data_IF_437959427427
#
_entry.id   IF_437959427427
#
_cell.length_a   1.000
_cell.length_b   1.000
_cell.length_c   1.000
_cell.angle_alpha   90.00
_cell.angle_beta   90.00
_cell.angle_gamma   90.00
#
_symmetry.space_group_name_H-M   'P 1'
#
loop_
_entity.id
_entity.type
_entity.pdbx_description
1 polymer ?
#
# COMPACT_ATOMS: atom_id res chain seq x y z
N UNK A 1 -42.72 -23.14 59.19
CA UNK A 1 -41.80 -21.80 59.80
C UNK A 1 -40.72 -22.75 60.20
N UNK A 2 -39.86 -22.43 59.67
CA UNK A 2 -38.87 -21.94 58.40
C UNK A 2 -37.75 -22.87 58.43
N UNK A 3 -37.71 -23.74 56.72
CA UNK A 3 -36.77 -23.16 56.13
C UNK A 3 -35.16 -23.60 55.75
N UNK A 4 -35.93 -24.63 55.29
CA UNK A 4 -34.50 -25.77 54.85
C UNK A 4 -33.43 -25.10 53.91
N UNK A 5 -32.95 -23.72 53.33
CA UNK A 5 -32.23 -24.00 52.83
C UNK A 5 -30.60 -24.31 52.76
N UNK A 6 -30.75 -25.76 52.62
CA UNK A 6 -28.87 -26.76 51.95
C UNK A 6 -29.30 -25.34 50.49
N UNK A 7 -28.60 -24.26 50.57
CA UNK A 7 -28.04 -24.19 49.37
C UNK A 7 -27.35 -24.77 48.94
N UNK A 8 -28.14 -26.77 47.73
CA UNK A 8 -27.51 -27.09 46.80
C UNK A 8 -26.59 -26.22 45.89
N UNK A 9 -25.11 -26.84 46.29
CA UNK A 9 -24.27 -26.13 45.08
C UNK A 9 -24.28 -27.41 43.63
N UNK A 10 -24.70 -27.40 42.80
CA UNK A 10 -24.60 -27.97 41.77
C UNK A 10 -22.93 -27.65 41.76
N UNK A 11 -22.70 -29.64 41.89
CA UNK A 11 -21.15 -30.12 41.67
C UNK A 11 -21.07 -29.79 39.61
N UNK A 12 -20.34 -28.49 39.18
CA UNK A 12 -20.66 -28.03 38.30
C UNK A 12 -19.40 -29.12 37.53
N UNK A 13 -19.88 -30.49 36.63
CA UNK A 13 -19.26 -30.67 35.94
C UNK A 13 -18.01 -30.99 35.44
N UNK A 14 -17.40 -32.39 35.46
CA UNK A 14 -16.36 -32.42 34.89
C UNK A 14 -15.94 -31.83 33.75
N UNK A 15 -15.23 -30.47 33.68
CA UNK A 15 -14.99 -29.93 32.28
C UNK A 15 -13.70 -30.30 31.47
N UNK A 16 -13.28 -31.73 31.66
CA UNK A 16 -11.95 -31.86 31.09
C UNK A 16 -11.74 -33.21 31.31
N UNK A 17 -12.67 -33.83 29.98
CA UNK A 17 -12.17 -35.32 29.05
C UNK A 17 -12.64 -35.05 28.17
N UNK A 18 -13.04 -34.19 27.01
CA UNK A 18 -12.66 -33.55 25.75
C UNK A 18 -11.58 -32.91 25.47
N UNK A 19 -11.14 -31.97 26.47
CA UNK A 19 -9.32 -31.34 25.77
C UNK A 19 -8.21 -31.88 26.05
N UNK A 20 -8.05 -33.42 26.33
CA UNK A 20 -7.07 -33.97 26.30
C UNK A 20 -6.67 -34.67 24.26
N UNK A 21 -7.69 -34.32 23.98
CA UNK A 21 -7.86 -34.72 22.54
C UNK A 21 -8.22 -33.45 21.74
N UNK A 22 -7.98 -32.67 22.24
CA UNK A 22 -8.59 -31.48 20.92
C UNK A 22 -7.50 -31.19 19.95
N UNK A 23 -8.26 -30.40 19.12
CA UNK A 23 -6.71 -30.13 17.69
C UNK A 23 -6.02 -28.81 18.28
N UNK A 24 -6.15 -28.14 19.25
CA UNK A 24 -5.42 -27.47 20.07
C UNK A 24 -4.04 -27.92 20.64
N UNK A 25 -4.44 -29.08 21.43
CA UNK A 25 -3.24 -29.65 21.54
C UNK A 25 -2.43 -30.66 20.72
N UNK A 26 -2.99 -31.38 19.71
CA UNK A 26 -2.76 -31.68 18.88
C UNK A 26 -1.38 -30.69 18.14
N UNK A 27 -1.91 -29.55 17.84
CA UNK A 27 -1.57 -28.34 16.84
C UNK A 27 0.09 -27.35 17.88
N UNK A 28 -0.49 -27.57 19.39
CA UNK A 28 0.92 -27.12 20.10
C UNK A 28 1.96 -27.99 20.06
N UNK A 29 1.60 -29.43 20.08
CA UNK A 29 2.70 -30.65 20.12
C UNK A 29 3.32 -30.55 18.48
N UNK A 30 2.53 -30.67 17.00
CA UNK A 30 3.03 -30.74 16.28
C UNK A 30 3.74 -29.54 16.11
N UNK A 31 3.57 -27.91 16.45
CA UNK A 31 4.43 -27.22 16.26
C UNK A 31 5.87 -26.79 16.76
N UNK A 32 5.91 -27.90 18.24
CA UNK A 32 6.79 -27.97 19.14
C UNK A 32 8.04 -28.95 18.20
N UNK A 33 7.36 -30.27 17.81
CA UNK A 33 8.34 -31.17 17.19
C UNK A 33 8.93 -30.39 15.52
N UNK A 34 7.78 -29.48 15.04
CA UNK A 34 8.02 -29.04 13.78
C UNK A 34 9.29 -27.83 13.77
N UNK A 35 9.47 -27.20 14.65
CA UNK A 35 10.13 -25.83 15.57
C UNK A 35 11.62 -26.97 16.19
N UNK A 36 11.54 -28.08 16.89
CA UNK A 36 12.31 -28.98 16.65
C UNK A 36 13.52 -29.58 15.67
N UNK A 37 13.18 -29.61 14.64
CA UNK A 37 12.89 -29.96 13.63
C UNK A 37 14.48 -29.77 13.03
N UNK A 38 15.60 -30.33 12.52
CA UNK A 38 16.55 -30.01 11.92
C UNK A 38 16.54 -29.55 10.31
N UNK A 39 16.76 -28.65 9.94
CA UNK A 39 16.42 -28.17 8.81
C UNK A 39 14.79 -27.18 8.72
N UNK A 40 14.41 -27.08 9.67
CA UNK A 40 12.56 -27.08 9.54
C UNK A 40 11.96 -28.15 9.25
N UNK A 41 12.46 -29.41 8.51
CA UNK A 41 11.88 -30.30 7.57
C UNK A 41 11.01 -31.58 8.84
N UNK A 42 9.70 -31.95 8.78
CA UNK A 42 9.44 -33.07 9.10
C UNK A 42 8.52 -33.93 8.28
N UNK A 43 8.55 -35.13 8.36
CA UNK A 43 8.41 -36.56 7.69
C UNK A 43 6.65 -36.80 8.98
N UNK A 44 5.75 -36.10 8.41
CA UNK A 44 4.37 -36.30 8.53
C UNK A 44 3.58 -37.56 9.38
N UNK A 45 4.58 -38.74 8.54
CA UNK A 45 4.37 -39.98 9.00
C UNK A 45 4.91 -40.24 10.85
N UNK A 46 5.91 -39.49 10.73
CA UNK A 46 6.84 -39.14 12.26
C UNK A 46 6.14 -38.75 13.10
N UNK A 47 5.21 -37.38 12.37
CA UNK A 47 4.63 -36.48 13.51
C UNK A 47 3.09 -37.27 14.20
N UNK A 48 2.55 -38.23 12.99
CA UNK A 48 1.67 -38.89 13.64
C UNK A 48 2.16 -40.14 14.43
N UNK A 49 2.98 -40.94 14.87
CA UNK A 49 3.69 -41.46 15.49
C UNK A 49 3.80 -40.56 17.26
N UNK A 50 4.73 -39.72 16.89
CA UNK A 50 4.62 -38.73 18.38
C UNK A 50 3.39 -38.37 18.61
N UNK A 51 2.68 -37.55 18.15
CA UNK A 51 1.30 -37.43 18.46
C UNK A 51 0.43 -38.52 18.94
N UNK A 52 1.20 -39.72 18.88
CA UNK A 52 -0.10 -40.72 18.83
C UNK A 52 -1.68 -40.69 18.50
N UNK A 53 -1.90 -40.08 17.59
CA UNK A 53 -3.02 -39.78 16.76
C UNK A 53 -3.86 -40.67 16.06
N UNK A 54 -4.78 -41.23 16.83
CA UNK A 54 -5.70 -42.93 15.83
C UNK A 54 -5.75 -42.92 14.80
N UNK A 55 -6.24 -41.23 14.17
CA UNK A 55 -6.53 -40.66 12.73
C UNK A 55 -6.12 -39.52 12.16
N UNK A 56 -5.25 -40.32 11.00
CA UNK A 56 -4.65 -38.91 9.96
C UNK A 56 -5.07 -38.04 9.78
N UNK A 57 -6.74 -38.04 9.96
CA UNK A 57 -7.16 -36.68 9.79
C UNK A 57 -6.72 -35.24 10.00
N UNK A 58 -6.42 -35.33 11.81
CA UNK A 58 -6.24 -34.04 12.48
C UNK A 58 -5.21 -33.17 11.79
N UNK A 59 -3.99 -34.07 10.84
CA UNK A 59 -2.50 -34.01 10.90
C UNK A 59 -2.96 -32.93 9.62
N UNK A 60 -4.36 -33.26 8.76
CA UNK A 60 -4.64 -32.37 7.69
C UNK A 60 -5.47 -31.52 7.76
N UNK A 61 -6.23 -31.42 9.06
CA UNK A 61 -6.82 -29.79 9.98
C UNK A 61 -5.35 -29.27 10.12
N UNK A 62 -4.54 -29.32 10.26
CA UNK A 62 -3.47 -28.61 11.24
C UNK A 62 -2.49 -28.23 9.75
N UNK A 63 -2.11 -28.83 9.24
CA UNK A 63 -1.48 -28.66 8.30
C UNK A 63 -2.28 -27.50 7.03
N UNK A 64 -3.02 -27.94 6.72
CA UNK A 64 -4.28 -26.95 5.48
C UNK A 64 -3.82 -25.82 6.25
N UNK A 65 -4.28 -25.52 7.52
CA UNK A 65 -4.66 -23.74 7.97
C UNK A 65 -2.74 -23.08 8.04
N UNK A 66 -1.61 -24.27 8.63
CA UNK A 66 -0.48 -23.56 8.40
C UNK A 66 -0.27 -23.29 6.94
N UNK A 67 -0.73 -24.06 5.96
CA UNK A 67 0.09 -23.67 4.55
C UNK A 67 -1.03 -22.25 4.11
N UNK A 68 -2.70 -22.86 4.59
CA UNK A 68 -3.16 -21.89 4.18
C UNK A 68 -2.64 -20.33 4.45
N UNK A 69 -2.39 -20.08 5.84
CA UNK A 69 -1.47 -18.98 6.38
C UNK A 69 -0.07 -19.01 5.74
N UNK A 70 0.72 -19.64 5.13
CA UNK A 70 1.58 -19.84 4.44
C UNK A 70 2.96 -19.95 5.47
N UNK A 71 2.82 -20.43 6.90
CA UNK A 71 3.75 -20.44 7.30
C UNK A 71 4.80 -22.22 7.50
N UNK A 72 3.69 -22.57 6.88
CA UNK A 72 4.50 -23.85 5.90
C UNK A 72 4.11 -24.18 4.57
N UNK A 73 5.21 -25.09 4.03
CA UNK A 73 5.11 -25.84 2.68
C UNK A 73 5.05 -26.92 2.63
N UNK A 74 4.62 -27.66 1.38
CA UNK A 74 4.66 -29.07 1.46
C UNK A 74 5.99 -29.25 0.10
N UNK A 75 6.62 -30.15 0.90
CA UNK A 75 7.58 -30.46 0.13
C UNK A 75 7.52 -31.92 -0.80
N UNK A 76 6.93 -32.73 -0.23
CA UNK A 76 6.45 -34.29 -0.79
C UNK A 76 5.01 -34.55 0.19
N UNK A 77 4.01 -35.90 -0.68
CA UNK A 77 3.06 -36.23 0.37
C UNK A 77 3.33 -36.28 1.34
N UNK A 78 4.10 -37.26 2.40
CA UNK A 78 4.53 -36.62 3.81
C UNK A 78 5.65 -35.80 4.63
N UNK A 79 5.56 -34.93 3.54
CA UNK A 79 7.29 -33.68 3.68
C UNK A 79 6.42 -32.54 4.00
N UNK A 80 6.85 -31.82 4.89
CA UNK A 80 6.92 -30.47 5.22
C UNK A 80 7.64 -29.66 5.78
N UNK A 81 8.12 -28.29 5.38
CA UNK A 81 9.01 -27.55 5.59
C UNK A 81 8.26 -26.45 6.18
N UNK A 82 8.59 -25.74 7.10
CA UNK A 82 8.42 -24.70 8.44
C UNK A 82 8.90 -23.57 7.64
N UNK A 83 7.98 -22.43 7.36
CA UNK A 83 8.36 -21.04 6.81
C UNK A 83 8.52 -19.96 7.95
N UNK A 84 8.24 -20.29 8.99
CA UNK A 84 7.42 -19.53 10.06
C UNK A 84 8.80 -19.32 10.97
N UNK A 85 9.89 -20.36 10.66
CA UNK A 85 10.82 -18.96 11.30
C UNK A 85 12.42 -19.48 10.67
N UNK A 86 12.33 -19.22 9.30
CA UNK A 86 13.25 -18.79 8.90
C UNK A 86 14.31 -17.85 9.33
N UNK A 87 14.75 -17.80 10.39
CA UNK A 87 15.82 -17.33 10.62
C UNK A 87 16.97 -17.39 10.08
N UNK A 88 17.21 -16.45 9.09
CA UNK A 88 18.60 -15.97 8.58
C UNK A 88 18.44 -15.89 6.93
N UNK A 89 18.04 -16.53 6.39
CA UNK A 89 18.01 -16.55 4.89
C UNK A 89 16.80 -15.17 4.55
N UNK A 90 15.42 -15.54 4.85
CA UNK A 90 14.34 -14.98 4.42
C UNK A 90 14.96 -13.60 4.88
N UNK A 91 15.08 -12.71 6.51
CA UNK A 91 15.42 -12.04 6.90
C UNK A 91 16.37 -11.43 6.44
N UNK A 92 17.69 -11.79 5.40
CA UNK A 92 18.69 -10.71 5.38
C UNK A 92 18.09 -10.40 3.25
N UNK A 93 17.08 -11.52 3.04
CA UNK A 93 16.66 -10.88 1.70
C UNK A 93 15.22 -9.49 1.81
N UNK A 94 14.78 -10.05 2.88
CA UNK A 94 13.87 -9.30 3.26
C UNK A 94 14.07 -7.04 4.08
N UNK A 95 15.52 -7.69 4.33
CA UNK A 95 16.48 -6.26 4.70
C UNK A 95 16.72 -5.58 3.94
N UNK A 96 17.25 -6.81 2.84
CA UNK A 96 18.11 -5.88 1.22
C UNK A 96 16.90 -5.65 1.11
N UNK A 97 15.38 -5.84 0.73
CA UNK A 97 14.68 -5.95 -0.29
C UNK A 97 14.05 -3.98 0.33
N UNK A 98 13.92 -4.37 1.79
CA UNK A 98 13.58 -3.11 2.71
C UNK A 98 14.55 -1.67 2.33
N UNK A 99 16.08 -2.31 2.11
CA UNK A 99 16.94 -0.96 1.90
C UNK A 99 16.92 -0.62 0.86
N UNK A 100 16.76 -1.76 -0.34
CA UNK A 100 16.50 -0.65 -1.99
C UNK A 100 15.25 -0.33 -2.01
N UNK A 101 13.94 -0.44 -1.18
CA UNK A 101 12.55 0.46 -1.22
C UNK A 101 13.24 1.62 -0.37
N UNK A 102 13.73 1.47 0.45
CA UNK A 102 14.04 3.10 1.50
C UNK A 102 14.78 4.01 0.22
N UNK A 103 16.50 3.07 -0.66
CA UNK A 103 16.59 4.49 -1.03
C UNK A 103 15.88 4.68 -2.51
N UNK A 104 14.89 4.23 -3.01
CA UNK A 104 14.30 4.09 -4.28
C UNK A 104 13.35 5.68 -3.22
N UNK A 105 12.84 5.78 -2.36
CA UNK A 105 12.12 6.47 -1.52
C UNK A 105 12.82 7.92 -1.50
N UNK A 106 13.68 7.71 -1.17
CA UNK A 106 14.44 8.79 -0.96
C UNK A 106 14.63 9.51 -2.62
N UNK A 107 15.40 8.78 -3.18
CA UNK A 107 15.05 9.54 -4.97
C UNK A 107 14.39 10.29 -5.29
N UNK A 108 13.03 9.39 -4.76
CA UNK A 108 11.48 10.22 -5.22
C UNK A 108 11.42 11.02 -4.80
N UNK A 109 12.19 10.88 -3.64
CA UNK A 109 11.44 12.41 -2.40
C UNK A 109 12.15 13.62 -3.08
N UNK A 110 13.41 13.10 -3.20
CA UNK A 110 14.90 14.84 -4.42
C UNK A 110 13.97 15.26 -5.40
N UNK A 111 13.40 13.63 -6.40
CA UNK A 111 13.15 14.44 -7.30
C UNK A 111 11.66 15.47 -7.47
N UNK A 112 10.68 14.84 -6.39
CA UNK A 112 9.72 15.82 -6.04
C UNK A 112 9.72 17.12 -5.36
N UNK A 113 10.80 17.26 -4.95
CA UNK A 113 11.44 18.41 -4.03
C UNK A 113 11.64 19.24 -5.78
N UNK A 114 12.96 18.58 -6.59
CA UNK A 114 13.56 19.85 -7.48
C UNK A 114 11.76 19.76 -8.72
N UNK A 115 11.26 18.95 -9.05
CA UNK A 115 10.36 19.38 -9.69
C UNK A 115 9.01 20.13 -8.94
N UNK A 116 8.96 20.58 -7.52
CA UNK A 116 8.67 21.94 -6.76
C UNK A 116 9.41 23.77 -6.72
N UNK A 117 10.38 23.15 -6.76
CA UNK A 117 11.70 24.62 -7.29
C UNK A 117 11.61 24.29 -8.62
N UNK A 118 11.10 23.98 -9.84
CA UNK A 118 10.83 24.63 -10.30
C UNK A 118 9.72 25.17 -11.02
N UNK A 119 8.70 24.42 -10.28
CA UNK A 119 7.24 24.67 -10.21
C UNK A 119 7.40 26.89 -9.96
N UNK A 120 7.96 26.55 -9.13
CA UNK A 120 8.09 27.93 -7.83
C UNK A 120 8.85 28.94 -8.51
N UNK A 121 9.74 28.63 -9.15
CA UNK A 121 10.71 29.09 -10.28
C UNK A 121 9.92 29.93 -11.46
N UNK A 122 9.18 28.48 -12.08
CA UNK A 122 8.64 29.57 -13.32
C UNK A 122 7.16 29.83 -13.02
N UNK A 123 6.74 29.90 -11.61
CA UNK A 123 5.66 31.15 -11.20
C UNK A 123 6.47 31.97 -10.85
N UNK A 124 6.97 32.03 -10.61
CA UNK A 124 7.97 33.39 -10.31
C UNK A 124 8.47 34.31 -11.06
N UNK A 125 9.07 33.77 -12.13
CA UNK A 125 9.52 34.02 -13.47
C UNK A 125 8.10 34.76 -14.30
N UNK A 126 6.98 33.71 -14.37
CA UNK A 126 5.30 34.39 -15.20
C UNK A 126 5.21 35.71 -13.97
N UNK A 127 5.60 35.71 -13.06
CA UNK A 127 4.93 36.77 -11.91
C UNK A 127 5.62 38.22 -12.35
N UNK A 128 6.67 37.68 -12.31
CA UNK A 128 8.05 39.17 -12.52
C UNK A 128 7.49 39.52 -14.67
N UNK A 129 7.49 38.33 -15.16
CA UNK A 129 6.97 39.19 -16.42
C UNK A 129 5.81 39.90 -16.59
N UNK A 130 4.83 39.44 -16.23
CA UNK A 130 3.30 39.83 -15.82
C UNK A 130 3.73 41.69 -14.80
N UNK A 131 4.51 41.71 -14.06
CA UNK A 131 4.79 42.82 -13.51
C UNK A 131 5.34 43.99 -14.63
N UNK A 132 6.55 44.00 -15.10
CA UNK A 132 7.54 44.38 -16.18
C UNK A 132 6.59 44.98 -17.35
N UNK A 133 5.83 43.95 -17.44
CA UNK A 133 4.66 44.36 -18.30
C UNK A 133 3.41 45.55 -18.68
N UNK A 134 3.36 45.34 -16.85
CA UNK A 134 2.79 46.67 -16.55
C UNK A 134 3.03 47.79 -16.24
N UNK A 135 4.47 48.13 -16.54
CA UNK A 135 5.56 49.33 -16.59
C UNK A 135 5.40 50.20 -17.69
N UNK A 136 5.71 48.79 -18.79
CA UNK A 136 5.12 49.57 -20.29
C UNK A 136 3.92 48.83 -21.00
N UNK A 137 2.50 49.88 -21.01
CA UNK A 137 1.51 49.29 -21.36
C UNK A 137 1.76 49.59 -22.74
N UNK A 138 2.61 50.18 -23.67
CA UNK A 138 2.47 50.42 -25.25
C UNK A 138 3.73 49.99 -26.08
N UNK A 139 3.64 48.59 -26.48
CA UNK A 139 4.90 48.73 -27.66
C UNK A 139 4.19 47.33 -28.62
N UNK A 140 3.10 46.81 -28.36
CA UNK A 140 2.13 47.12 -29.97
C UNK A 140 2.07 47.58 -30.85
N UNK A 141 2.71 48.76 -30.92
CA UNK A 141 3.02 49.32 -32.14
C UNK A 141 2.56 48.30 -33.39
N UNK A 142 1.08 47.94 -33.79
CA UNK A 142 0.82 47.60 -34.77
C UNK A 142 1.39 47.48 -36.39
N UNK A 143 2.94 46.72 -36.91
CA UNK A 143 3.79 46.65 -37.79
C UNK A 143 2.02 46.85 -38.82
N UNK A 144 2.34 48.24 -39.65
CA UNK A 144 1.65 48.80 -40.83
C UNK A 144 1.75 47.32 -42.02
N UNK A 145 0.50 46.58 -41.92
CA UNK A 145 1.03 45.65 -43.00
C UNK A 145 -0.16 46.62 -43.95
N UNK A 146 1.07 47.26 -44.92
CA UNK A 146 0.72 47.93 -46.17
C UNK A 146 0.44 46.46 -47.12
N UNK A 147 -0.80 46.06 -47.31
CA UNK A 147 -1.51 45.26 -48.17
C UNK A 147 -3.03 45.52 -49.07
N UNK A 148 -2.44 46.41 -49.84
CA UNK A 148 -4.10 46.72 -51.05
C UNK A 148 -5.04 47.41 -50.31
N UNK A 149 -4.95 48.84 -50.95
CA UNK A 149 -6.07 49.46 -50.99
C UNK A 149 -7.55 49.17 -50.49
N UNK A 150 -7.52 49.49 -49.34
CA UNK A 150 -8.41 50.41 -48.62
C UNK A 150 -8.18 50.96 -47.13
N UNK A 151 -8.28 51.88 -46.22
CA UNK A 151 -8.25 52.27 -45.33
C UNK A 151 -9.35 51.78 -44.52
N UNK A 152 -9.33 50.70 -43.77
CA UNK A 152 -9.84 50.08 -42.63
C UNK A 152 -9.12 50.37 -41.61
N UNK A 153 -9.48 51.21 -40.55
CA UNK A 153 -9.08 51.74 -39.23
C UNK A 153 -10.12 50.96 -38.23
N UNK A 154 -9.21 49.91 -37.63
CA UNK A 154 -9.81 49.24 -36.46
C UNK A 154 -9.55 50.08 -34.75
N UNK A 155 -10.50 50.03 -33.99
CA UNK A 155 -9.70 50.56 -32.52
C UNK A 155 -10.76 49.30 -31.86
N UNK A 156 -9.56 49.26 -31.03
CA UNK A 156 -10.19 48.16 -29.96
C UNK A 156 -9.69 48.43 -28.44
N UNK A 157 -10.41 48.60 -28.00
CA UNK A 157 -10.46 49.19 -26.48
C UNK A 157 -10.69 48.24 -25.76
N UNK A 158 -9.77 48.03 -24.58
CA UNK A 158 -9.66 47.00 -23.47
C UNK A 158 -10.07 48.07 -22.24
N UNK A 159 -10.44 47.32 -21.40
CA UNK A 159 -11.28 47.73 -20.17
C UNK A 159 -11.26 46.93 -19.38
N UNK A 160 -10.98 47.11 -17.46
CA UNK A 160 -10.80 45.79 -16.81
C UNK A 160 -11.50 45.01 -16.47
N UNK A 161 -12.74 45.17 -17.29
CA UNK A 161 -13.02 43.67 -17.29
C UNK A 161 -13.23 43.27 -18.80
N UNK A 162 -13.08 41.99 -19.13
CA UNK A 162 -12.68 41.07 -20.17
C UNK A 162 -13.69 41.30 -21.26
N UNK A 163 -14.20 42.41 -21.90
CA UNK A 163 -15.23 42.82 -23.20
C UNK A 163 -13.74 43.71 -24.23
N UNK A 164 -13.72 43.38 -24.60
CA UNK A 164 -13.17 43.55 -25.94
C UNK A 164 -14.37 44.11 -27.04
N UNK A 165 -14.72 45.26 -27.75
CA UNK A 165 -15.04 45.17 -28.42
C UNK A 165 -14.54 45.69 -29.98
N UNK A 166 -14.97 45.42 -30.87
CA UNK A 166 -14.20 46.04 -32.37
C UNK A 166 -15.13 46.79 -33.57
N UNK A 167 -15.62 47.79 -33.16
CA UNK A 167 -16.15 48.58 -34.46
C UNK A 167 -15.41 48.77 -35.58
N UNK A 168 -16.59 48.69 -36.47
CA UNK A 168 -15.66 48.58 -37.94
C UNK A 168 -16.48 49.94 -38.57
N UNK A 169 -16.01 51.03 -38.70
CA UNK A 169 -15.61 52.50 -39.19
C UNK A 169 -15.37 52.53 -40.36
N UNK A 170 -16.14 52.50 -41.57
CA UNK A 170 -15.65 52.61 -43.06
C UNK A 170 -15.73 54.43 -43.52
N UNK A 171 -15.14 54.69 -43.57
CA UNK A 171 -14.88 56.71 -43.85
C UNK A 171 -15.69 56.53 -44.97
N UNK A 172 -16.44 57.51 -45.09
CA UNK A 172 -17.10 57.76 -46.79
C UNK A 172 -16.26 58.79 -47.68
N UNK A 173 -16.09 58.96 -48.62
CA UNK A 173 -15.36 59.48 -49.42
C UNK A 173 -15.42 60.92 -49.14
#
# INVERSE_FOLDING_TARGET
MEGLFGFFFPEAIPKYQRSLRSLHVLTTKFVGILQEAEDGVMDLREAVRILNVSQKRRIYDITNVLEGVGLVRKMSKSMIKWMGALQGEDEYELEKRKMELKSELEDLEQKEFILDQHKLWGEQSIRNTKEDCSQYPFTAMFQLIHVGFQRLTYSVYSGPSYIAFVTLQTSPR
#
